data_IF_289049800966
#
_entry.id   IF_289049800966
#
_cell.length_a   1.000
_cell.length_b   1.000
_cell.length_c   1.000
_cell.angle_alpha   90.00
_cell.angle_beta   90.00
_cell.angle_gamma   90.00
#
_symmetry.space_group_name_H-M   'P 1'
#
loop_
_entity.id
_entity.type
_entity.pdbx_description
1 polymer ?
#
# COMPACT_ATOMS: atom_id res chain seq x y z
N UNK A 1 -25.53 -16.86 -23.50
CA UNK A 1 -25.24 -15.55 -22.99
C UNK A 1 -23.95 -15.04 -22.37
N UNK A 2 -22.80 -14.88 -22.70
CA UNK A 2 -21.82 -14.59 -22.58
C UNK A 2 -21.93 -13.20 -21.57
N UNK A 3 -21.61 -13.11 -20.40
CA UNK A 3 -21.44 -11.98 -19.49
C UNK A 3 -20.74 -11.78 -18.83
N UNK A 4 -19.94 -10.44 -19.55
CA UNK A 4 -19.07 -9.43 -19.44
C UNK A 4 -18.08 -9.04 -18.28
N UNK A 5 -17.53 -9.90 -17.66
CA UNK A 5 -17.22 -9.59 -16.34
C UNK A 5 -16.93 -8.16 -15.62
N UNK A 6 -18.01 -7.86 -14.78
CA UNK A 6 -17.47 -6.20 -14.19
C UNK A 6 -16.20 -6.54 -13.00
N UNK A 7 -14.89 -5.21 -13.74
CA UNK A 7 -14.29 -5.88 -12.52
C UNK A 7 -13.73 -4.06 -11.36
N UNK A 8 -13.77 -3.75 -10.67
CA UNK A 8 -13.01 -2.42 -10.24
C UNK A 8 -11.78 -2.40 -9.66
N UNK A 9 -11.44 -1.65 -10.48
CA UNK A 9 -9.54 -1.61 -9.76
C UNK A 9 -9.28 -0.40 -8.37
N UNK A 10 -9.22 -1.00 -7.55
CA UNK A 10 -9.58 -0.01 -6.40
C UNK A 10 -7.91 0.86 -6.16
N UNK A 11 -7.96 1.90 -6.24
CA UNK A 11 -6.94 2.75 -5.87
C UNK A 11 -7.36 4.28 -5.21
N UNK A 12 -6.50 4.88 -4.81
CA UNK A 12 -6.51 6.24 -3.53
C UNK A 12 -7.30 7.46 -4.62
N UNK A 13 -7.51 8.44 -3.69
CA UNK A 13 -7.20 9.75 -4.00
C UNK A 13 -6.22 10.55 -4.88
N UNK A 14 -4.89 10.20 -4.31
CA UNK A 14 -3.75 10.00 -4.77
C UNK A 14 -3.37 10.30 -6.06
N UNK A 15 -3.78 9.08 -6.35
CA UNK A 15 -3.92 8.46 -7.99
C UNK A 15 -5.31 7.95 -8.46
N UNK A 16 -6.58 8.88 -8.60
CA UNK A 16 -7.66 8.70 -9.27
C UNK A 16 -7.89 8.01 -10.12
N UNK A 17 -6.85 8.14 -11.32
CA UNK A 17 -6.77 7.45 -12.50
C UNK A 17 -5.63 6.20 -12.80
N UNK A 18 -5.81 5.74 -11.55
CA UNK A 18 -3.96 4.19 -11.62
C UNK A 18 -3.26 5.54 -11.84
N UNK A 19 -2.00 4.32 -11.28
CA UNK A 19 -0.95 4.64 -11.43
C UNK A 19 -0.17 4.63 -13.01
N UNK A 20 1.23 4.68 -13.56
CA UNK A 20 1.44 4.81 -14.79
C UNK A 20 1.16 3.62 -15.50
N UNK A 21 1.12 2.33 -14.59
CA UNK A 21 0.82 0.49 -15.19
C UNK A 21 -0.58 0.63 -15.05
N UNK A 22 -1.13 1.82 -14.81
CA UNK A 22 -2.96 1.33 -15.07
C UNK A 22 -3.11 1.34 -16.33
N UNK A 23 -3.63 2.10 -17.45
CA UNK A 23 -3.34 2.37 -18.53
C UNK A 23 -2.97 0.62 -19.07
N UNK A 24 -2.20 -0.02 -19.50
CA UNK A 24 -1.62 -1.17 -20.01
C UNK A 24 -2.44 -2.14 -19.27
N UNK A 25 -3.01 -2.14 -17.28
CA UNK A 25 -3.81 -3.21 -16.98
C UNK A 25 -4.89 -3.26 -17.37
N UNK A 26 -5.62 -2.13 -17.50
CA UNK A 26 -7.01 -1.77 -18.17
C UNK A 26 -7.30 -2.37 -19.39
N UNK A 27 -6.33 -2.12 -20.24
CA UNK A 27 -6.58 -2.72 -22.05
C UNK A 27 -5.69 -4.22 -21.88
N UNK A 28 -5.13 -4.83 -20.86
CA UNK A 28 -4.76 -6.55 -20.29
C UNK A 28 -5.99 -7.07 -20.60
N UNK A 29 -7.07 -6.19 -19.37
CA UNK A 29 -8.02 -6.66 -19.35
C UNK A 29 -9.08 -6.95 -20.02
N UNK A 30 -9.54 -5.19 -21.10
CA UNK A 30 -10.70 -4.99 -21.57
C UNK A 30 -10.25 -6.66 -22.90
N UNK A 31 -8.83 -6.44 -23.34
CA UNK A 31 -8.70 -7.76 -24.41
C UNK A 31 -8.60 -9.24 -23.67
N UNK A 32 -9.52 -9.33 -22.82
CA UNK A 32 -10.10 -10.78 -22.22
C UNK A 32 -11.65 -10.40 -22.39
N UNK A 33 -11.90 -9.56 -22.57
CA UNK A 33 -13.73 -9.10 -22.44
C UNK A 33 -14.01 -8.74 -20.96
N UNK A 34 -13.39 -8.38 -20.05
CA UNK A 34 -13.85 -7.59 -19.15
C UNK A 34 -13.76 -6.08 -19.01
N UNK A 35 -14.78 -6.09 -18.54
CA UNK A 35 -14.94 -4.37 -17.83
C UNK A 35 -14.21 -4.01 -16.86
N UNK A 36 -12.94 -3.25 -16.83
CA UNK A 36 -12.09 -2.85 -16.26
C UNK A 36 -12.57 -0.96 -15.73
N UNK A 37 -12.76 -0.81 -14.41
CA UNK A 37 -13.03 0.37 -13.49
C UNK A 37 -12.30 0.83 -12.88
N UNK A 38 -11.32 1.93 -12.63
CA UNK A 38 -10.82 2.39 -11.50
C UNK A 38 -12.01 3.13 -10.50
N UNK A 39 -11.51 3.07 -9.43
CA UNK A 39 -12.32 3.12 -8.48
C UNK A 39 -11.71 3.87 -6.99
N UNK A 40 -12.14 5.14 -6.93
CA UNK A 40 -10.78 4.91 -5.20
C UNK A 40 -11.84 4.66 -4.11
N UNK A 41 -11.30 3.66 -3.57
CA UNK A 41 -11.83 2.67 -2.37
C UNK A 41 -12.49 3.30 -1.26
N UNK A 42 -12.47 4.81 -1.00
CA UNK A 42 -12.89 5.43 0.13
C UNK A 42 -13.86 5.99 -0.56
N UNK A 43 -14.58 6.18 -1.41
CA UNK A 43 -15.42 7.03 -2.57
C UNK A 43 -16.73 6.62 -2.15
N UNK A 44 -17.65 7.53 -1.49
CA UNK A 44 -18.33 7.10 -0.71
C UNK A 44 -19.86 6.79 -1.90
N UNK A 45 -19.21 7.55 -3.12
CA UNK A 45 -20.27 7.37 -4.54
C UNK A 45 -20.24 6.36 -5.30
N UNK A 46 -18.97 5.22 -5.17
CA UNK A 46 -19.09 4.12 -5.72
C UNK A 46 -19.41 3.01 -5.04
N UNK A 47 -20.68 2.61 -5.85
CA UNK A 47 -21.68 1.12 -5.64
C UNK A 47 -20.80 0.05 -6.15
N UNK A 48 -19.81 -0.43 -4.92
CA UNK A 48 -19.25 -1.59 -4.74
C UNK A 48 -20.13 -2.97 -5.46
N UNK A 49 -21.16 -2.72 -4.54
CA UNK A 49 -22.22 -4.03 -5.23
C UNK A 49 -22.64 -4.15 -6.87
N UNK A 50 -22.26 -3.32 -7.84
CA UNK A 50 -22.30 -3.28 -9.06
C UNK A 50 -21.19 -4.33 -9.97
N UNK A 51 -20.12 -4.31 -9.26
CA UNK A 51 -18.88 -5.06 -9.66
C UNK A 51 -18.96 -7.00 -9.24
N UNK A 52 -18.10 -7.92 -10.10
CA UNK A 52 -18.55 -8.77 -10.09
C UNK A 52 -17.35 -9.41 -8.83
N UNK A 53 -16.10 -8.21 -9.02
CA UNK A 53 -15.00 -8.15 -7.85
C UNK A 53 -14.41 -7.54 -8.10
N UNK A 54 -13.24 -7.42 -7.25
CA UNK A 54 -12.29 -6.02 -7.02
C UNK A 54 -11.00 -6.48 -6.84
N UNK A 55 -10.22 -5.59 -8.06
CA UNK A 55 -8.46 -5.83 -8.22
C UNK A 55 -7.81 -4.69 -7.29
N UNK A 56 -7.59 -4.61 -6.16
CA UNK A 56 -6.51 -3.96 -5.42
C UNK A 56 -5.35 -3.53 -5.91
N UNK A 57 -5.25 -2.29 -6.49
CA UNK A 57 -3.81 -1.97 -7.00
C UNK A 57 -2.94 -0.91 -6.44
N UNK A 58 -3.47 0.66 -6.54
CA UNK A 58 -2.68 1.93 -5.89
C UNK A 58 -3.03 2.51 -5.12
N UNK A 59 -4.03 1.56 -3.29
CA UNK A 59 -3.94 2.36 -2.48
C UNK A 59 -3.43 2.73 -1.59
N UNK A 60 -2.50 3.48 -1.84
CA UNK A 60 -1.22 3.84 -1.25
C UNK A 60 -1.66 4.37 0.14
N UNK A 61 -2.49 4.85 0.60
CA UNK A 61 -3.00 5.41 1.68
C UNK A 61 -3.21 4.35 2.76
N UNK A 62 -3.68 3.07 2.17
CA UNK A 62 -3.81 2.16 3.50
C UNK A 62 -3.02 2.00 4.75
N UNK A 63 -2.08 2.12 4.06
CA UNK A 63 -1.15 2.29 5.65
C UNK A 63 -1.40 3.10 6.53
N UNK A 64 -1.92 4.35 6.65
CA UNK A 64 -2.29 5.27 6.94
C UNK A 64 -3.48 5.04 7.90
N UNK A 65 -4.76 4.25 7.37
CA UNK A 65 -6.11 3.63 7.23
C UNK A 65 -6.63 2.41 7.25
N UNK A 66 -5.74 1.97 7.64
CA UNK A 66 -5.35 0.05 7.80
C UNK A 66 -6.91 -0.37 8.46
N UNK A 67 -7.01 0.21 9.02
CA UNK A 67 -9.10 -0.85 9.99
C UNK A 67 -9.58 -0.11 8.92
N UNK A 68 -9.52 1.10 8.36
CA UNK A 68 -10.61 1.39 7.45
C UNK A 68 -10.98 0.30 6.26
N UNK A 69 -9.60 0.42 5.72
CA UNK A 69 -9.17 -0.35 4.29
C UNK A 69 -9.46 -1.61 4.58
N UNK A 70 -9.42 -2.24 5.89
CA UNK A 70 -10.07 -3.87 6.21
C UNK A 70 -11.63 -4.09 6.17
N UNK A 71 -12.00 -3.08 6.85
CA UNK A 71 -13.39 -3.07 6.76
C UNK A 71 -13.94 -2.75 5.40
N UNK A 72 -13.65 -2.22 4.75
CA UNK A 72 -14.03 -1.87 3.26
C UNK A 72 -13.86 -3.25 2.59
N UNK A 73 -12.82 -3.93 2.50
CA UNK A 73 -12.38 -4.74 1.79
C UNK A 73 -13.27 -5.90 2.15
N UNK A 74 -13.69 -6.18 3.30
CA UNK A 74 -14.42 -7.19 3.82
C UNK A 74 -16.10 -6.74 3.54
N UNK A 75 -16.52 -5.51 3.08
CA UNK A 75 -17.82 -5.36 2.45
C UNK A 75 -17.97 -5.84 1.47
N UNK A 76 -17.13 -5.35 0.29
CA UNK A 76 -16.66 -5.77 -1.06
C UNK A 76 -17.48 -7.32 -1.14
N UNK A 77 -18.10 -7.55 -2.08
CA UNK A 77 -18.80 -9.12 -2.52
C UNK A 77 -17.80 -9.83 -2.44
N UNK A 78 -16.29 -9.57 -3.11
CA UNK A 78 -15.48 -10.04 -3.43
C UNK A 78 -13.87 -9.32 -3.54
N UNK A 79 -13.03 -9.61 -3.58
CA UNK A 79 -11.36 -9.65 -3.50
C UNK A 79 -10.78 -10.04 -4.23
N UNK A 80 -9.71 -9.86 -5.42
CA UNK A 80 -9.15 -10.48 -5.99
C UNK A 80 -8.36 -11.84 -5.26
N UNK A 81 -7.65 -10.59 -4.15
CA UNK A 81 -6.88 -11.28 -2.99
C UNK A 81 -7.75 -11.27 -1.73
N UNK A 82 -8.25 -11.91 -1.21
CA UNK A 82 -9.42 -12.40 -0.01
C UNK A 82 -8.71 -11.38 0.81
N UNK A 83 -10.20 -10.82 1.72
CA UNK A 83 -9.58 -10.00 3.01
C UNK A 83 -8.71 -10.11 4.04
N UNK A 84 -8.54 -11.52 4.28
CA UNK A 84 -7.32 -11.87 5.39
C UNK A 84 -6.38 -12.27 4.73
N UNK A 85 -6.01 -12.33 3.20
CA UNK A 85 -4.44 -11.94 2.55
C UNK A 85 -4.32 -10.66 2.87
N UNK A 86 -4.99 -9.68 2.84
CA UNK A 86 -5.33 -8.32 2.28
C UNK A 86 -4.74 -7.64 4.21
N UNK A 87 -5.45 -8.20 4.87
CA UNK A 87 -5.30 -7.90 6.34
C UNK A 87 -3.49 -8.56 6.58
N UNK A 88 -3.39 -9.96 6.34
CA UNK A 88 -2.10 -10.83 6.15
C UNK A 88 -1.25 -9.47 5.43
N UNK A 89 -1.11 -9.02 4.17
CA UNK A 89 -0.25 -8.44 3.43
C UNK A 89 0.12 -7.13 4.34
N UNK A 90 -0.50 -6.51 4.99
CA UNK A 90 -1.11 -5.09 5.20
C UNK A 90 -0.45 -4.83 6.81
N UNK A 91 0.14 -5.78 7.14
CA UNK A 91 0.77 -5.96 8.64
C UNK A 91 2.63 -6.43 7.83
N UNK A 92 2.97 -5.19 8.21
CA UNK A 92 4.74 -5.42 7.77
C UNK A 92 4.87 -6.30 9.32
N UNK A 93 4.95 -7.02 9.73
CA UNK A 93 5.88 -7.41 11.14
C UNK A 93 6.11 -8.98 9.94
N UNK A 94 5.86 -9.46 8.92
CA UNK A 94 6.45 -10.55 8.34
C UNK A 94 8.37 -10.11 7.77
N UNK A 95 8.11 -9.13 7.89
CA UNK A 95 9.72 -8.11 7.33
C UNK A 95 10.68 -8.66 8.49
N UNK A 96 10.08 -8.52 9.41
CA UNK A 96 10.82 -8.33 10.98
C UNK A 96 11.41 -9.96 10.83
N UNK A 97 10.66 -11.13 10.39
CA UNK A 97 10.89 -12.33 10.61
C UNK A 97 11.87 -12.95 9.77
N UNK A 98 12.24 -12.55 8.60
CA UNK A 98 12.56 -13.02 7.16
C UNK A 98 14.01 -13.20 7.09
N UNK A 99 15.17 -12.17 7.37
CA UNK A 99 16.63 -12.14 7.77
C UNK A 99 17.15 -11.89 9.18
N UNK A 100 17.68 -12.99 9.50
CA UNK A 100 17.80 -13.23 10.96
C UNK A 100 19.60 -13.71 10.68
N UNK A 101 20.21 -13.34 9.26
CA UNK A 101 21.41 -14.10 9.47
C UNK A 101 22.75 -12.14 9.31
N UNK A 102 23.70 -12.51 9.84
CA UNK A 102 25.28 -11.43 9.92
C UNK A 102 25.13 -10.71 8.61
N UNK A 103 25.11 -9.65 8.39
CA UNK A 103 24.89 -9.23 7.18
C UNK A 103 23.77 -8.38 6.21
N UNK A 104 22.22 -8.72 6.58
CA UNK A 104 21.15 -8.10 6.52
C UNK A 104 21.28 -6.70 6.73
N UNK A 105 20.82 -6.07 5.91
CA UNK A 105 20.72 -4.70 6.26
C UNK A 105 19.71 -4.08 6.61
N UNK A 106 19.07 -4.05 7.74
CA UNK A 106 17.68 -3.59 8.40
C UNK A 106 17.44 -2.36 8.49
N UNK A 107 16.56 -1.30 8.11
CA UNK A 107 16.79 -0.01 8.12
C UNK A 107 15.96 -0.03 9.64
N UNK A 108 17.17 0.52 10.29
CA UNK A 108 16.71 1.46 12.09
C UNK A 108 15.53 1.53 11.94
N UNK A 109 14.19 0.92 12.78
CA UNK A 109 13.20 1.34 13.01
C UNK A 109 13.32 3.01 13.97
N UNK A 110 13.10 4.04 13.02
CA UNK A 110 13.66 5.40 13.47
C UNK A 110 12.17 5.47 14.31
N UNK A 111 12.52 5.06 15.60
CA UNK A 111 11.68 5.63 16.39
C UNK A 111 11.31 6.99 16.71
N UNK A 112 10.48 7.64 15.78
CA UNK A 112 10.03 9.07 16.00
C UNK A 112 10.40 9.72 16.95
N UNK A 113 11.20 10.26 17.32
CA UNK A 113 11.66 10.85 18.85
C UNK A 113 10.06 11.89 18.67
N UNK A 114 9.44 12.14 19.73
CA UNK A 114 8.43 13.31 19.89
C UNK A 114 8.60 14.24 19.10
N UNK A 115 8.39 15.38 18.17
CA UNK A 115 8.35 16.63 17.32
C UNK A 115 8.21 17.44 19.10
N UNK A 116 10.09 17.99 19.73
CA UNK A 116 10.07 19.03 20.53
C UNK A 116 10.99 18.69 21.07
N UNK A 117 12.45 18.38 20.34
CA UNK A 117 13.54 19.26 21.34
C UNK A 117 15.07 18.62 20.44
N UNK A 118 14.95 19.85 19.76
CA UNK A 118 16.45 19.88 19.22
C UNK A 118 17.98 19.86 19.54
N UNK A 119 18.22 18.28 20.41
CA UNK A 119 19.00 18.29 20.50
C UNK A 119 20.72 18.19 19.75
N UNK A 120 21.13 19.33 19.75
CA UNK A 120 22.52 19.61 18.55
C UNK A 120 23.51 18.85 18.83
N UNK A 121 23.75 17.86 17.65
CA UNK A 121 24.82 16.91 17.94
C UNK A 121 26.03 17.31 18.49
N UNK A 122 27.01 16.82 19.36
CA UNK A 122 28.38 17.80 19.18
C UNK A 122 28.96 16.99 17.93
N UNK A 123 29.67 17.78 17.46
CA UNK A 123 30.91 17.13 16.36
C UNK A 123 32.00 17.08 17.18
N UNK A 124 32.48 16.51 17.70
CA UNK A 124 33.93 15.80 18.19
C UNK A 124 34.65 15.92 17.17
N UNK A 125 35.85 17.38 17.08
CA UNK A 125 36.41 17.35 16.38
C UNK A 125 37.72 17.20 16.95
N UNK A 126 38.66 15.99 16.66
CA UNK A 126 39.84 15.38 17.27
C UNK A 126 41.03 16.85 16.92
N UNK A 127 41.52 17.46 17.51
CA UNK A 127 42.79 18.08 16.86
C UNK A 127 43.81 17.25 17.83
N UNK A 128 44.54 16.36 17.20
CA UNK A 128 45.59 16.03 18.12
C UNK A 128 46.93 16.87 17.69
N UNK A 129 46.92 18.16 18.79
CA UNK A 129 48.32 18.04 18.89
C UNK A 129 48.69 17.96 20.23
N UNK A 130 50.83 17.26 20.32
CA UNK A 130 51.19 17.26 21.19
C UNK A 130 52.43 17.52 20.60
N UNK A 131 53.50 18.35 21.33
CA UNK A 131 55.28 18.53 21.51
C UNK A 131 55.69 17.73 22.95
N UNK A 132 56.70 17.83 23.00
CA UNK A 132 58.10 18.81 23.08
C UNK A 132 58.96 17.82 21.78
#
# INVERSE_FOLDING_TARGET
>A
MDRTLRIAVATCAAAPDLDEDGPLLLDALAATGVEATAAVWDDPDVDWARFDGVLVRSTWDHPLRRDAFLSWARGCRATVNAAEVLAWNTDKRYLQGTCRGPGCPRSRRCSSPRVGRRRRCPTSATSSSSPP
#
